data_IF_340514009722
#
_entry.id   IF_340514009722
#
_cell.length_a   1.000
_cell.length_b   1.000
_cell.length_c   1.000
_cell.angle_alpha   90.00
_cell.angle_beta   90.00
_cell.angle_gamma   90.00
#
_symmetry.space_group_name_H-M   'P 1'
#
loop_
_entity.id
_entity.type
_entity.pdbx_description
1 polymer ?
#
# COMPACT_ATOMS: atom_id res chain seq x y z
N UNK A 1 -3.46 11.69 -16.18
CA UNK A 1 -4.59 11.13 -15.19
C UNK A 1 -3.95 11.25 -13.69
N UNK A 2 -4.26 11.02 -13.30
CA UNK A 2 -4.37 10.63 -11.55
C UNK A 2 -4.83 9.86 -11.40
N UNK A 3 -3.94 8.96 -10.36
CA UNK A 3 -4.60 7.76 -9.19
C UNK A 3 -4.76 7.44 -7.72
N UNK A 4 -6.01 6.85 -7.61
CA UNK A 4 -6.03 6.32 -5.76
C UNK A 4 -5.25 4.98 -6.31
N UNK A 5 -4.18 4.35 -4.90
CA UNK A 5 -4.00 3.76 -5.21
C UNK A 5 -4.22 3.11 -3.79
N UNK A 6 -4.80 1.87 -3.96
CA UNK A 6 -4.85 1.07 -2.33
C UNK A 6 -4.19 -0.26 -2.17
N UNK A 7 -3.46 -0.04 -1.17
CA UNK A 7 -2.11 -1.12 -1.16
C UNK A 7 -2.63 -1.99 0.30
N UNK A 8 -2.87 -3.37 0.84
CA UNK A 8 -3.16 -3.87 1.48
C UNK A 8 -1.84 -4.56 2.17
N UNK A 9 -1.56 -4.42 3.52
CA UNK A 9 -0.10 -4.94 3.49
C UNK A 9 -0.20 -5.75 5.12
N UNK A 10 0.39 -7.05 4.85
CA UNK A 10 0.17 -7.68 6.05
C UNK A 10 1.66 -7.87 7.35
N UNK A 11 1.43 -8.00 8.28
CA UNK A 11 2.00 -7.88 9.19
C UNK A 11 3.73 -7.84 9.39
N UNK A 12 4.19 -7.93 7.60
CA UNK A 12 5.33 -8.50 7.13
C UNK A 12 5.74 -7.32 6.36
N UNK A 13 4.84 -6.46 6.14
CA UNK A 13 4.95 -5.63 5.27
C UNK A 13 4.26 -5.35 3.95
N UNK A 14 4.47 -6.68 3.31
CA UNK A 14 4.11 -7.59 2.35
C UNK A 14 2.84 -6.99 2.00
N UNK A 15 2.81 -6.38 0.27
CA UNK A 15 1.65 -6.29 0.11
C UNK A 15 0.44 -7.76 -0.68
N UNK A 16 -0.47 -8.03 0.19
CA UNK A 16 -1.30 -8.97 0.05
C UNK A 16 -2.43 -9.22 -0.78
N UNK A 17 -2.97 -7.97 -1.19
CA UNK A 17 -4.00 -7.61 -2.12
C UNK A 17 -3.90 -6.08 -2.67
N UNK A 18 -4.68 -5.54 -3.46
CA UNK A 18 -4.10 -4.08 -3.56
C UNK A 18 -5.57 -3.84 -5.16
N UNK A 19 -5.69 -2.42 -5.35
CA UNK A 19 -6.72 -1.68 -5.95
C UNK A 19 -6.19 -0.07 -6.53
N UNK A 20 -6.49 0.46 -7.53
CA UNK A 20 -6.87 1.32 -8.05
C UNK A 20 -7.72 1.89 -9.21
N UNK A 21 -7.61 3.24 -8.38
CA UNK A 21 -9.26 3.96 -9.06
C UNK A 21 -8.59 5.49 -9.89
N UNK A 22 -9.33 6.24 -10.43
CA UNK A 22 -9.03 7.58 -10.89
C UNK A 22 -9.30 8.42 -9.59
N UNK A 23 -8.54 9.50 -9.37
CA UNK A 23 -8.82 10.75 -8.52
C UNK A 23 -10.14 11.02 -8.06
N UNK A 24 -11.14 10.95 -8.76
CA UNK A 24 -12.67 11.03 -9.00
C UNK A 24 -13.75 9.98 -8.40
N UNK A 25 -12.59 8.96 -7.96
CA UNK A 25 -13.53 7.97 -7.65
C UNK A 25 -13.46 7.89 -5.99
N UNK A 26 -14.39 7.95 -5.67
CA UNK A 26 -15.11 7.41 -4.05
C UNK A 26 -14.06 6.43 -3.28
N UNK A 27 -13.66 6.72 -2.04
CA UNK A 27 -12.96 5.90 -1.68
C UNK A 27 -13.68 4.66 -1.16
N UNK A 28 -14.64 4.33 -0.58
CA UNK A 28 -15.68 4.07 -1.08
C UNK A 28 -15.60 2.42 -1.99
N UNK A 29 -14.65 2.82 -3.20
CA UNK A 29 -14.35 1.93 -3.89
C UNK A 29 -13.77 0.86 -3.53
N UNK A 30 -12.81 0.92 -2.82
CA UNK A 30 -11.74 0.07 -2.04
C UNK A 30 -12.46 -1.14 -0.80
N UNK A 31 -13.55 -0.55 -0.64
CA UNK A 31 -14.57 -1.73 0.26
C UNK A 31 -14.36 -3.27 0.09
N UNK A 32 -14.80 -3.56 -0.91
CA UNK A 32 -14.72 -4.89 -1.40
C UNK A 32 -13.15 -5.69 -0.83
N UNK A 33 -12.38 -4.71 -1.66
CA UNK A 33 -10.51 -5.04 -0.72
C UNK A 33 -10.83 -5.35 0.36
N UNK A 34 -11.42 -4.49 1.66
CA UNK A 34 -11.08 -4.17 3.06
C UNK A 34 -12.19 -5.64 3.64
N UNK A 35 -13.52 -5.69 2.87
CA UNK A 35 -14.37 -6.97 3.23
C UNK A 35 -13.71 -8.10 3.08
N UNK A 36 -12.99 -8.42 2.16
CA UNK A 36 -12.67 -9.78 1.64
C UNK A 36 -11.62 -10.47 2.67
N UNK A 37 -11.05 -9.21 4.36
CA UNK A 37 -10.49 -9.55 4.96
C UNK A 37 -11.61 -9.87 6.07
N UNK A 38 -12.71 -9.68 6.54
CA UNK A 38 -13.42 -10.02 7.32
C UNK A 38 -13.24 -10.70 8.29
N UNK A 39 -13.06 -10.95 9.58
CA UNK A 39 -13.20 -11.82 10.22
C UNK A 39 -11.24 -12.42 9.93
N UNK A 40 -10.51 -12.07 9.12
CA UNK A 40 -9.50 -13.00 9.42
C UNK A 40 -8.23 -12.06 9.82
N UNK A 41 -8.63 -10.46 9.77
CA UNK A 41 -7.43 -9.80 10.49
C UNK A 41 -8.47 -7.75 10.53
N UNK A 42 -7.64 -7.68 10.94
CA UNK A 42 -8.14 -5.70 11.33
C UNK A 42 -6.69 -5.23 10.26
N UNK A 43 -8.09 -4.08 9.57
CA UNK A 43 -7.39 -3.74 8.05
C UNK A 43 -7.21 -1.84 9.13
N UNK A 44 -5.95 -1.48 8.97
CA UNK A 44 -5.47 -0.16 8.88
C UNK A 44 -5.40 0.52 8.10
N UNK A 45 -5.97 2.10 8.13
CA UNK A 45 -6.43 3.22 7.26
C UNK A 45 -5.93 4.57 7.77
N UNK A 46 -5.05 4.88 6.98
CA UNK A 46 -5.22 6.42 7.19
C UNK A 46 -5.88 7.25 7.44
N UNK A 47 -6.27 8.60 7.80
CA UNK A 47 -7.21 9.38 8.74
C UNK A 47 -7.64 9.83 7.31
N UNK A 48 -7.29 10.10 6.23
CA UNK A 48 -7.83 10.54 4.94
C UNK A 48 -8.34 9.78 4.20
N UNK A 49 -9.07 8.08 4.36
CA UNK A 49 -10.13 7.23 4.22
C UNK A 49 -11.12 8.03 4.50
N UNK A 50 -11.77 7.92 3.34
CA UNK A 50 -13.33 8.78 2.97
C UNK A 50 -14.57 7.51 3.45
N UNK A 51 -15.58 7.22 4.54
CA UNK A 51 -16.08 6.67 3.66
C UNK A 51 -17.52 7.27 4.48
N UNK A 52 -18.63 7.58 3.97
CA UNK A 52 -19.75 7.90 3.63
C UNK A 52 -20.99 7.52 4.71
N UNK A 53 -21.06 6.08 4.82
CA UNK A 53 -21.47 5.24 5.33
C UNK A 53 -21.19 4.56 6.73
N UNK A 54 -20.18 5.58 7.37
CA UNK A 54 -19.47 4.92 8.20
C UNK A 54 -18.59 4.69 8.04
N UNK A 55 -17.22 4.38 8.81
CA UNK A 55 -16.27 3.02 8.95
C UNK A 55 -16.03 1.48 9.06
N UNK A 56 -16.52 0.60 8.74
CA UNK A 56 -16.42 -0.92 9.07
C UNK A 56 -15.78 -0.79 10.26
N UNK A 57 -16.16 -1.84 11.59
CA UNK A 57 -15.57 -2.18 12.69
C UNK A 57 -13.96 -2.20 12.69
N UNK A 58 -14.05 -3.43 11.52
CA UNK A 58 -12.71 -4.18 11.35
C UNK A 58 -11.19 -3.44 10.63
N UNK A 59 -12.17 -2.16 10.02
CA UNK A 59 -11.29 -1.01 9.38
C UNK A 59 -10.88 0.05 10.81
N UNK A 60 -9.93 -0.35 11.13
CA UNK A 60 -9.03 0.75 11.95
C UNK A 60 -8.59 2.22 11.25
N UNK A 61 -9.18 3.35 11.14
CA UNK A 61 -8.30 4.41 11.22
C UNK A 61 -7.10 4.86 12.46
N UNK A 62 -6.17 4.96 11.87
CA UNK A 62 -4.55 5.37 12.46
C UNK A 62 -4.58 6.61 13.25
N UNK A 63 -4.59 7.77 13.93
CA UNK A 63 -4.26 8.76 14.08
C UNK A 63 -2.51 8.67 14.58
N UNK A 64 -1.97 9.35 14.25
CA UNK A 64 -0.62 10.16 14.15
C UNK A 64 0.10 9.26 15.38
N UNK A 65 0.86 8.19 15.68
CA UNK A 65 1.44 8.36 16.61
C UNK A 65 1.01 6.61 17.51
N UNK A 66 0.08 6.17 16.90
CA UNK A 66 -1.23 5.38 17.64
C UNK A 66 -0.53 3.96 17.29
N UNK A 67 -0.19 3.75 15.74
CA UNK A 67 0.26 2.39 15.39
C UNK A 67 1.50 2.41 14.80
N UNK A 68 2.58 1.85 14.94
CA UNK A 68 3.68 2.12 14.40
C UNK A 68 3.79 1.46 13.09
N UNK A 69 3.13 0.69 12.61
CA UNK A 69 2.70 0.24 11.44
C UNK A 69 2.12 0.94 10.50
N UNK A 70 1.40 2.62 10.83
CA UNK A 70 1.16 3.84 9.94
C UNK A 70 2.99 4.06 9.30
N UNK A 71 3.46 4.02 10.02
CA UNK A 71 5.22 4.65 9.73
C UNK A 71 5.72 3.50 8.63
N UNK A 72 5.13 2.06 8.89
CA UNK A 72 5.16 1.06 7.69
C UNK A 72 4.95 1.46 6.44
N UNK A 73 3.35 1.98 6.66
CA UNK A 73 2.68 2.14 5.09
C UNK A 73 3.18 3.68 4.65
N UNK A 74 3.47 4.37 5.23
CA UNK A 74 4.25 5.73 4.81
C UNK A 74 5.52 5.43 4.54
N UNK A 75 6.06 4.43 5.09
CA UNK A 75 7.51 4.49 4.14
C UNK A 75 7.26 3.72 3.21
N UNK A 76 6.37 2.36 3.00
CA UNK A 76 6.13 2.00 1.50
C UNK A 76 5.88 2.50 0.52
N UNK A 77 4.76 3.68 0.65
CA UNK A 77 4.01 4.54 -0.03
C UNK A 77 5.14 5.84 -0.80
N UNK A 78 5.75 5.88 0.47
CA UNK A 78 7.08 7.22 -0.21
C UNK A 78 8.24 6.48 -1.03
N UNK A 79 8.82 4.64 -0.80
CA UNK A 79 10.04 4.55 -1.30
C UNK A 79 9.10 4.05 -2.54
N UNK A 80 7.82 3.47 -2.76
CA UNK A 80 7.42 3.57 -4.30
C UNK A 80 7.12 4.28 -4.91
N UNK A 81 6.56 5.37 -4.32
CA UNK A 81 6.49 6.76 -5.26
C UNK A 81 8.09 7.75 -5.83
N UNK A 82 9.16 7.69 -5.18
CA UNK A 82 10.31 7.98 -5.62
C UNK A 82 11.05 6.56 -6.16
N UNK A 83 10.98 5.23 -5.83
CA UNK A 83 11.96 5.14 -6.25
C UNK A 83 11.43 3.92 -7.94
N UNK A 84 9.71 3.93 -7.66
CA UNK A 84 9.00 3.45 -8.58
C UNK A 84 8.97 4.15 -9.71
N UNK A 85 9.05 6.08 -9.55
CA UNK A 85 8.49 7.21 -10.03
C UNK A 85 7.13 7.11 -10.53
N UNK A 86 5.90 7.02 -9.21
CA UNK A 86 4.96 6.53 -9.44
C UNK A 86 4.45 8.03 -10.09
N UNK A 87 4.86 8.74 -9.02
CA UNK A 87 4.96 10.59 -9.63
C UNK A 87 4.49 10.72 -10.50
N UNK A 88 5.41 10.12 -11.53
CA UNK A 88 5.84 10.47 -13.14
C UNK A 88 4.96 9.69 -14.06
N UNK A 89 3.84 9.13 -13.87
CA UNK A 89 2.98 8.69 -14.35
C UNK A 89 2.31 9.17 -15.37
N UNK A 90 3.04 9.13 -17.04
CA UNK A 90 1.96 9.60 -17.94
C UNK A 90 1.42 9.20 -18.57
N UNK A 91 0.02 9.50 -18.54
CA UNK A 91 -1.06 9.03 -19.86
C UNK A 91 -1.19 7.84 -20.63
N UNK A 92 -1.35 6.64 -19.86
CA UNK A 92 -1.19 5.26 -20.08
C UNK A 92 -2.35 4.77 -20.29
N UNK A 93 -2.99 4.14 -21.37
CA UNK A 93 -4.52 3.49 -21.52
C UNK A 93 -4.66 2.79 -19.80
N UNK A 94 -5.54 2.55 -19.63
CA UNK A 94 -5.93 1.83 -18.20
C UNK A 94 -4.84 0.54 -18.19
N UNK A 95 -5.11 -0.43 -18.96
CA UNK A 95 -4.44 -1.83 -19.10
C UNK A 95 -3.27 -1.31 -19.15
N UNK A 96 -1.85 -0.39 -19.31
CA UNK A 96 -0.39 -0.03 -19.03
C UNK A 96 -0.32 -0.21 -17.74
N UNK A 97 -1.72 0.83 -17.54
CA UNK A 97 -1.56 1.17 -15.86
C UNK A 97 -1.18 0.15 -14.95
N UNK A 98 -2.65 -0.62 -15.27
CA UNK A 98 -3.12 -1.90 -14.30
C UNK A 98 -1.55 -2.64 -14.41
N UNK A 99 -0.75 -3.10 -15.49
CA UNK A 99 0.47 -4.17 -15.76
C UNK A 99 1.19 -3.39 -14.75
N UNK A 100 1.70 -1.75 -15.05
CA UNK A 100 2.26 -0.90 -14.36
C UNK A 100 2.66 -1.54 -12.92
N UNK A 101 1.14 -1.65 -12.77
CA UNK A 101 0.93 -1.28 -10.64
C UNK A 101 1.11 -2.72 -10.27
N UNK A 102 0.59 -3.55 -11.14
CA UNK A 102 0.86 -5.38 -11.22
C UNK A 102 2.73 -5.65 -10.45
N UNK A 103 3.31 -5.18 -11.73
CA UNK A 103 4.83 -5.34 -11.95
C UNK A 103 5.47 -4.45 -10.65
N UNK A 104 5.11 -3.53 -9.90
CA UNK A 104 5.45 -2.67 -8.86
C UNK A 104 5.24 -3.26 -7.14
N UNK A 105 4.22 -4.11 -7.54
CA UNK A 105 3.75 -4.65 -6.15
C UNK A 105 4.43 -6.12 -6.18
N UNK A 106 4.76 -6.47 -7.72
CA UNK A 106 5.26 -7.77 -7.34
C UNK A 106 7.18 -7.63 -6.65
N UNK A 107 7.45 -6.38 -7.86
CA UNK A 107 8.97 -5.94 -7.48
C UNK A 107 8.97 -5.66 -5.77
N UNK A 108 8.15 -4.58 -5.61
CA UNK A 108 8.15 -4.35 -4.08
C UNK A 108 8.61 -5.31 -3.22
N UNK A 109 7.30 -6.99 -3.16
CA UNK A 109 7.51 -7.80 -2.14
C UNK A 109 8.62 -8.66 -2.25
N UNK A 110 9.37 -8.73 -3.67
CA UNK A 110 11.11 -9.21 -3.95
C UNK A 110 11.54 -8.74 -2.87
N UNK A 111 11.64 -7.45 -3.11
CA UNK A 111 12.81 -6.72 -2.85
C UNK A 111 12.70 -6.71 -1.18
N UNK A 112 11.53 -6.59 -0.88
CA UNK A 112 11.31 -6.66 0.68
C UNK A 112 11.53 -8.20 1.53
N UNK A 113 11.38 -8.94 0.90
CA UNK A 113 11.73 -10.62 0.81
C UNK A 113 13.51 -10.38 0.99
N UNK A 114 14.21 -9.72 -0.25
CA UNK A 114 15.31 -9.92 -0.12
C UNK A 114 16.34 -8.98 1.12
N UNK A 115 15.49 -7.87 1.02
CA UNK A 115 16.03 -6.90 2.40
C UNK A 115 15.88 -7.80 3.73
N UNK A 116 14.75 -8.31 3.77
CA UNK A 116 14.80 -9.15 5.10
C UNK A 116 15.80 -10.38 5.28
N UNK A 117 16.02 -11.24 4.08
CA UNK A 117 17.28 -11.96 3.98
C UNK A 117 18.40 -11.41 4.51
N UNK A 118 18.69 -10.53 3.72
CA UNK A 118 20.09 -9.32 4.28
C UNK A 118 20.38 -8.71 5.24
N UNK A 119 18.98 -8.33 5.95
CA UNK A 119 18.84 -7.84 7.53
C UNK A 119 18.12 -9.10 8.14
N UNK A 120 18.37 -10.18 8.51
CA UNK A 120 17.48 -10.96 9.82
C UNK A 120 17.12 -10.18 11.09
N UNK A 121 17.78 -9.28 11.45
CA UNK A 121 18.13 -8.81 12.61
C UNK A 121 17.18 -7.87 12.74
N UNK A 122 17.22 -7.19 11.42
CA UNK A 122 15.51 -5.97 11.45
C UNK A 122 14.48 -6.35 11.62
N UNK A 123 13.66 -5.12 12.35
CA UNK A 123 12.69 -4.95 12.47
C UNK A 123 11.32 -5.96 11.73
N UNK A 124 10.76 -6.44 11.21
CA UNK A 124 9.60 -6.45 10.05
C UNK A 124 8.69 -5.41 9.58
N UNK A 125 9.11 -4.22 9.95
CA UNK A 125 8.54 -2.72 9.46
C UNK A 125 9.73 -2.09 9.06
N UNK A 126 10.95 -2.77 9.33
CA UNK A 126 12.19 -1.72 9.02
C UNK A 126 12.15 -2.03 7.68
N UNK A 127 12.28 -1.02 6.66
CA UNK A 127 12.15 -1.07 5.13
C UNK A 127 13.26 -0.18 4.55
N UNK A 128 14.01 -0.68 3.67
CA UNK A 128 15.14 0.03 2.83
C UNK A 128 15.00 -0.31 1.59
N UNK A 129 14.19 -0.40 0.44
CA UNK A 129 14.11 -0.46 -1.12
C UNK A 129 15.49 0.30 -1.71
N UNK A 130 15.40 1.32 -0.75
CA UNK A 130 16.41 2.92 -1.52
C UNK A 130 17.87 1.95 -1.55
N UNK A 131 18.25 0.71 -0.49
CA UNK A 131 19.92 0.42 -0.55
C UNK A 131 19.71 -0.19 -1.80
N UNK A 132 18.53 -0.76 -2.07
CA UNK A 132 18.51 -1.40 -3.95
C UNK A 132 17.90 -0.81 -4.85
N UNK A 133 18.57 0.63 -4.53
CA UNK A 133 18.08 1.80 -5.62
C UNK A 133 19.09 1.01 -6.96
N UNK A 134 18.50 0.86 -8.39
CA UNK A 134 19.19 1.03 -9.51
C UNK A 134 19.51 2.01 -10.10
#
# INVERSE_FOLDING_TARGET
>A
MGIKLCWLLNEQGQVVDWDWATMNTHDQHFHPLIEGLHDQSIVLADLGFRCAAGIPDHLKRCEKGTWNERMCVETALSMVTVVCGLKHMHHGLRPSIQARLASLVAMFNVLLSLFHQLHPDADPFQMSIAEFSL
#
